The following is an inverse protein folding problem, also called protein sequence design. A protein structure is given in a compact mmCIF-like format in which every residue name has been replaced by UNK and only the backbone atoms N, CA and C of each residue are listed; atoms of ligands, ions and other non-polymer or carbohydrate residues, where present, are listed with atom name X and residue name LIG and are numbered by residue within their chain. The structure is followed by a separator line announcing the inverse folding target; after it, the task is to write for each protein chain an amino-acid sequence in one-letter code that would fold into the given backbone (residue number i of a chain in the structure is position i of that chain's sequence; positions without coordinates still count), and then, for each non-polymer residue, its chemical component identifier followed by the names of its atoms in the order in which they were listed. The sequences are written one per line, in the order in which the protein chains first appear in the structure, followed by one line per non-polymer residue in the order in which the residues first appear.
data_IF_969010683231
#
_entry.id   IF_969010683231
#
_cell.length_a   1.000
_cell.length_b   1.000
_cell.length_c   1.000
_cell.angle_alpha   90.00
_cell.angle_beta   90.00
_cell.angle_gamma   90.00
#
_symmetry.space_group_name_H-M   'P 1'
#
loop_
_entity.id
_entity.type
_entity.pdbx_description
1 polymer ?
#
# COMPACT_ATOMS: atom_id res chain seq x y z
N UNK A 1 -23.97 -3.35 29.77
CA UNK A 1 -23.71 -2.36 27.58
C UNK A 1 -22.15 -3.27 27.95
N UNK A 2 -22.43 -4.80 27.12
CA UNK A 2 -21.09 -5.39 26.48
C UNK A 2 -20.65 -4.65 25.07
N UNK A 3 -19.29 -4.07 25.66
CA UNK A 3 -18.85 -3.20 24.40
C UNK A 3 -18.01 -4.31 23.84
N UNK A 4 -18.45 -4.71 22.45
CA UNK A 4 -17.98 -5.84 21.75
C UNK A 4 -17.02 -5.17 20.98
N UNK A 5 -15.83 -4.74 21.43
CA UNK A 5 -14.61 -3.62 20.46
C UNK A 5 -13.95 -5.07 20.07
N UNK A 6 -14.44 -5.32 18.38
CA UNK A 6 -14.02 -6.00 17.57
C UNK A 6 -12.38 -5.96 17.17
N UNK A 7 -11.83 -6.91 18.27
CA UNK A 7 -10.13 -7.05 17.90
C UNK A 7 -9.73 -7.12 16.37
N UNK A 8 -10.05 -5.99 15.05
CA UNK A 8 -9.27 -5.74 14.04
C UNK A 8 -8.14 -5.13 13.94
N UNK A 9 -7.29 -6.29 12.76
CA UNK A 9 -6.57 -5.25 12.97
C UNK A 9 -6.19 -3.23 12.31
N UNK A 10 -5.77 -2.45 13.03
CA UNK A 10 -5.45 -1.61 13.27
C UNK A 10 -4.72 -0.52 11.29
N UNK A 11 -5.10 0.03 10.98
CA UNK A 11 -4.50 0.66 10.17
C UNK A 11 -3.51 1.71 9.86
N UNK A 12 -2.48 1.40 9.58
CA UNK A 12 -0.95 2.15 10.08
C UNK A 12 -0.81 2.59 8.47
N UNK A 13 0.03 3.81 8.71
CA UNK A 13 0.93 5.09 7.63
C UNK A 13 2.10 3.76 7.09
N UNK A 14 1.91 2.75 6.58
CA UNK A 14 3.13 2.28 6.42
C UNK A 14 3.45 1.57 5.09
N UNK A 15 2.67 2.13 4.76
CA UNK A 15 2.37 1.98 2.82
C UNK A 15 2.51 3.13 2.40
N UNK A 16 3.29 3.41 1.39
CA UNK A 16 3.06 5.10 0.21
C UNK A 16 3.26 4.25 -1.56
N UNK A 17 2.95 5.62 -2.24
CA UNK A 17 3.22 5.71 -3.77
C UNK A 17 4.44 6.76 -4.08
N UNK A 18 5.63 6.31 -4.29
CA UNK A 18 6.60 7.64 -4.97
C UNK A 18 6.47 7.44 -6.32
N UNK A 19 6.40 8.49 -7.07
CA UNK A 19 6.63 8.50 -8.50
C UNK A 19 8.59 8.73 -8.29
N UNK A 20 8.93 7.24 -10.00
CA UNK A 20 10.31 7.76 -10.04
C UNK A 20 10.45 9.31 -11.08
N UNK A 21 11.69 9.57 -11.55
CA UNK A 21 11.62 10.18 -12.21
C UNK A 21 11.19 10.32 -13.77
N UNK A 22 10.81 9.46 -14.40
CA UNK A 22 10.71 8.73 -15.98
C UNK A 22 8.98 8.89 -16.10
N UNK A 23 8.15 8.93 -14.10
CA UNK A 23 6.91 8.74 -14.17
C UNK A 23 6.65 7.49 -13.36
N UNK A 24 7.04 6.74 -13.61
CA UNK A 24 6.90 5.05 -13.27
C UNK A 24 6.31 5.40 -11.67
N UNK A 25 5.05 4.73 -11.18
CA UNK A 25 5.23 4.43 -9.81
C UNK A 25 5.37 3.51 -9.07
N UNK A 26 6.41 4.30 -8.16
CA UNK A 26 6.89 2.52 -7.14
C UNK A 26 5.79 2.60 -5.80
N UNK A 27 5.60 1.18 -5.45
CA UNK A 27 5.13 0.75 -4.07
C UNK A 27 6.34 1.02 -3.13
N UNK A 28 6.00 1.95 -1.81
CA UNK A 28 6.64 1.57 -0.67
C UNK A 28 5.87 1.61 0.68
N UNK A 29 6.71 0.25 1.54
CA UNK A 29 6.92 -0.36 2.41
C UNK A 29 7.45 -0.42 3.41
N UNK A 30 7.50 -0.19 4.49
CA UNK A 30 7.77 0.10 5.92
C UNK A 30 7.48 -0.54 7.19
N UNK A 31 7.31 -1.77 7.11
CA UNK A 31 7.02 -2.48 8.33
C UNK A 31 7.39 -2.59 9.67
N UNK A 32 6.95 -2.47 10.56
CA UNK A 32 7.90 -2.08 11.81
C UNK A 32 8.78 -2.89 12.08
N UNK A 33 9.65 -2.15 12.91
CA UNK A 33 11.17 -2.90 13.06
C UNK A 33 11.35 -4.00 12.05
N UNK A 34 11.49 -5.45 12.70
CA UNK A 34 11.71 -6.75 12.03
C UNK A 34 10.33 -7.12 11.91
N UNK A 35 9.47 -6.74 12.19
CA UNK A 35 8.08 -7.40 11.89
C UNK A 35 7.63 -8.15 10.39
N UNK A 36 7.41 -9.65 10.42
CA UNK A 36 6.93 -10.02 9.06
C UNK A 36 5.60 -9.31 8.88
N UNK A 37 5.44 -9.92 7.32
CA UNK A 37 4.11 -8.64 6.98
C UNK A 37 4.03 -10.17 5.78
N UNK A 38 2.62 -10.40 5.26
CA UNK A 38 1.70 -11.20 4.55
C UNK A 38 0.57 -10.57 3.79
N UNK A 39 -0.03 -11.01 2.50
CA UNK A 39 -0.71 -11.05 1.69
C UNK A 39 -1.09 -8.93 0.71
N UNK A 40 0.26 -8.23 0.85
CA UNK A 40 0.35 -7.73 -0.17
C UNK A 40 -0.59 -7.62 -0.78
N UNK A 41 -1.21 -6.77 -1.52
CA UNK A 41 -1.97 -6.22 -2.77
C UNK A 41 -2.08 -5.05 -2.99
N UNK A 42 -2.34 -4.45 -4.47
CA UNK A 42 -2.88 -3.76 -4.74
C UNK A 42 -4.42 -3.48 -5.55
N UNK A 43 -5.17 -3.17 -5.14
CA UNK A 43 -6.77 -3.14 -5.10
C UNK A 43 -7.14 -1.50 -6.12
N UNK A 44 -7.74 -2.31 -7.58
CA UNK A 44 -7.76 -0.42 -8.30
C UNK A 44 -9.49 -1.25 -8.71
N UNK A 45 -10.16 0.39 -8.38
CA UNK A 45 -11.69 0.01 -9.32
C UNK A 45 -11.75 1.33 -9.44
N UNK A 46 -12.87 1.50 -10.30
CA UNK A 46 -13.10 2.67 -10.96
C UNK A 46 -14.09 3.22 -9.38
N UNK A 47 -13.45 4.59 -10.25
CA UNK A 47 -14.36 5.85 -8.56
C UNK A 47 -15.90 6.12 -8.72
N UNK A 48 -16.52 5.79 -7.44
CA UNK A 48 -17.57 5.86 -7.75
C UNK A 48 -18.68 4.62 -7.49
N UNK A 49 -17.66 3.27 -8.22
CA UNK A 49 -18.45 2.24 -8.18
C UNK A 49 -18.69 1.20 -6.54
N UNK A 50 -18.26 1.77 -5.58
CA UNK A 50 -18.57 1.91 -4.14
C UNK A 50 -17.68 0.39 -4.10
N UNK A 51 -18.57 -0.58 -3.23
CA UNK A 51 -17.50 -1.93 -2.86
C UNK A 51 -17.67 -2.93 -4.33
N UNK A 52 -17.98 -1.76 -5.14
CA UNK A 52 -17.63 -2.94 -6.61
C UNK A 52 -16.22 -4.05 -6.94
N UNK A 53 -15.98 -5.04 -8.30
CA UNK A 53 -14.97 -5.77 -7.77
C UNK A 53 -13.84 -4.74 -7.91
N UNK A 54 -13.03 -5.07 -7.97
CA UNK A 54 -11.76 -4.75 -8.23
C UNK A 54 -11.44 -5.13 -9.85
N UNK A 55 -10.91 -4.22 -10.63
CA UNK A 55 -10.93 -4.60 -12.00
C UNK A 55 -9.38 -4.60 -12.43
N UNK A 56 -8.38 -4.01 -11.41
CA UNK A 56 -7.10 -3.90 -12.10
C UNK A 56 -6.19 -3.92 -10.45
N UNK A 57 -5.08 -4.42 -10.78
CA UNK A 57 -3.89 -4.35 -9.35
C UNK A 57 -3.67 -5.98 -9.35
N UNK A 58 -2.98 -6.24 -8.52
CA UNK A 58 -2.43 -7.15 -7.96
C UNK A 58 -2.65 -7.98 -6.54
N UNK A 59 -2.68 -9.62 -6.11
CA UNK A 59 -2.58 -9.84 -5.27
C UNK A 59 -1.33 -10.96 -4.55
N UNK A 60 -0.47 -11.17 -3.64
CA UNK A 60 0.39 -12.02 -3.70
C UNK A 60 -0.24 -12.85 -1.87
N UNK A 61 -0.61 -14.00 -2.15
CA UNK A 61 -0.35 -14.57 -0.99
C UNK A 61 0.19 -14.79 0.02
N UNK A 62 1.53 -14.80 -0.73
CA UNK A 62 2.35 -14.67 0.24
C UNK A 62 2.93 -14.52 2.07
N UNK A 63 3.28 -15.09 2.79
CA UNK A 63 3.84 -14.64 3.87
C UNK A 63 5.13 -14.69 4.59
N UNK A 64 5.87 -14.40 5.50
CA UNK A 64 6.83 -14.09 6.24
C UNK A 64 7.52 -13.05 5.64
N UNK A 65 6.86 -12.28 4.85
CA UNK A 65 7.82 -11.50 3.70
C UNK A 65 8.11 -10.35 5.17
N UNK A 66 9.60 -9.96 4.62
CA UNK A 66 10.48 -9.13 5.72
C UNK A 66 10.84 -7.88 5.22
N UNK A 67 11.28 -6.89 6.17
CA UNK A 67 12.03 -6.09 5.71
C UNK A 67 11.16 -5.01 5.04
N UNK A 68 12.05 -3.75 4.50
CA UNK A 68 11.50 -2.43 3.87
C UNK A 68 11.11 -3.03 2.12
N UNK A 69 10.32 -2.86 1.12
CA UNK A 69 10.53 -3.06 -0.12
C UNK A 69 9.79 -1.57 -0.76
N UNK A 70 10.67 -1.67 -2.16
CA UNK A 70 10.71 -0.34 -2.89
C UNK A 70 10.76 -1.04 -4.30
N UNK A 71 9.50 -1.24 -5.33
CA UNK A 71 9.60 -1.37 -6.18
C UNK A 71 8.48 -1.01 -7.15
N UNK A 72 8.68 -1.16 -8.80
CA UNK A 72 7.17 -0.44 -9.50
C UNK A 72 5.98 -1.25 -9.50
N UNK A 73 4.86 -0.31 -8.78
CA UNK A 73 3.38 -0.54 -8.42
C UNK A 73 2.84 -1.69 -8.77
N UNK A 74 3.48 -1.38 -10.27
CA UNK A 74 2.60 -2.92 -10.92
C UNK A 74 3.69 -3.71 -11.18
N UNK A 75 4.61 -4.12 -10.79
CA UNK A 75 5.80 -5.40 -10.98
C UNK A 75 6.01 -5.77 -9.42
N UNK A 76 5.34 -6.43 -8.81
CA UNK A 76 5.88 -6.54 -7.80
C UNK A 76 7.11 -7.77 -7.87
N UNK A 77 7.94 -7.98 -6.52
CA UNK A 77 9.26 -8.58 -6.91
C UNK A 77 8.44 -10.06 -7.04
N UNK A 78 9.64 -10.77 -8.15
CA UNK A 78 8.93 -11.89 -8.23
C UNK A 78 8.65 -13.65 -7.34
N UNK A 79 9.69 -13.16 -6.45
CA UNK A 79 9.76 -14.17 -5.29
C UNK A 79 8.30 -14.22 -4.35
N UNK A 80 7.32 -12.91 -5.03
CA UNK A 80 6.21 -13.29 -4.50
C UNK A 80 4.99 -13.92 -5.02
N UNK A 81 5.20 -14.20 -6.48
CA UNK A 81 4.16 -14.74 -7.00
C UNK A 81 2.79 -14.25 -6.94
N UNK A 82 3.04 -13.08 -7.17
CA UNK A 82 1.70 -11.85 -7.32
C UNK A 82 1.05 -12.10 -8.65
N UNK A 83 -0.18 -12.37 -8.43
CA UNK A 83 -1.28 -12.69 -9.23
C UNK A 83 -1.98 -11.35 -9.60
N UNK A 84 -1.71 -11.20 -11.50
CA UNK A 84 -1.84 -9.66 -11.60
C UNK A 84 -3.98 -9.94 -12.18
N UNK A 85 -4.44 -8.57 -11.82
CA UNK A 85 -5.81 -8.55 -12.38
C UNK A 85 -6.20 -7.41 -13.64
N UNK A 86 -6.00 -7.24 -14.18
CA UNK A 86 -6.41 -6.76 -15.20
C UNK A 86 -5.51 -5.63 -15.97
N UNK A 87 -5.46 -4.53 -16.09
CA UNK A 87 -4.27 -3.60 -16.54
C UNK A 87 -3.38 -3.36 -15.76
N UNK A 88 -1.65 -3.18 -16.17
CA UNK A 88 -0.74 -3.48 -15.22
C UNK A 88 -0.11 -1.55 -15.21
N UNK A 89 -1.18 -0.94 -15.45
CA UNK A 89 -1.28 0.80 -15.14
C UNK A 89 -2.11 1.26 -14.74
N UNK A 90 -2.01 2.83 -14.07
CA UNK A 90 -2.35 3.46 -13.46
C UNK A 90 -3.95 3.67 -14.50
N UNK A 91 -5.04 3.51 -14.34
CA UNK A 91 -6.03 3.83 -14.89
C UNK A 91 -7.32 5.37 -14.82
N UNK A 92 -7.42 6.36 -15.57
CA UNK A 92 -7.95 7.10 -15.16
C UNK A 92 -9.12 7.14 -14.41
N UNK A 93 -9.40 7.76 -13.76
CA UNK A 93 -10.32 7.92 -12.34
C UNK A 93 -10.81 6.49 -11.91
N UNK A 94 -9.55 6.13 -11.66
CA UNK A 94 -9.78 4.73 -10.58
C UNK A 94 -8.92 5.42 -9.19
N UNK A 95 -9.74 4.76 -8.16
CA UNK A 95 -9.12 4.30 -6.91
C UNK A 95 -8.25 3.48 -7.00
N UNK A 96 -7.24 3.34 -5.92
CA UNK A 96 -5.96 2.13 -5.53
C UNK A 96 -6.17 2.42 -3.92
N UNK A 97 -5.92 0.72 -3.26
CA UNK A 97 -5.85 0.87 -2.44
C UNK A 97 -4.26 0.09 -2.45
N UNK A 98 -3.01 -0.09 -1.97
CA UNK A 98 -2.35 -0.97 -1.66
C UNK A 98 -1.84 -1.20 -0.47
N UNK A 99 -1.63 -2.14 -0.01
CA UNK A 99 -1.86 -2.54 1.94
C UNK A 99 -0.75 -4.33 1.36
N UNK A 100 -0.54 -4.09 2.76
CA UNK A 100 0.51 -5.13 3.30
C UNK A 100 -0.22 -5.88 4.64
N UNK A 101 -0.62 -7.03 5.51
CA UNK A 101 -0.78 -7.61 6.77
C UNK A 101 0.08 -7.87 7.68
N UNK A 102 0.19 -7.08 8.95
CA UNK A 102 0.68 -8.17 10.06
C UNK A 102 0.24 -8.49 10.67
N UNK A 103 -0.28 -10.06 11.23
CA UNK A 103 -0.68 -10.91 12.37
C UNK A 103 0.02 -11.04 13.24
N UNK A 104 0.58 -10.38 14.11
CA UNK A 104 0.50 -11.50 15.30
C UNK A 104 -0.71 -11.41 16.66
N UNK A 105 -0.65 -11.90 17.42
CA UNK A 105 -1.44 -11.88 18.52
C UNK A 105 -1.44 -11.38 19.36
N UNK A 106 -2.24 -9.63 19.27
CA UNK A 106 -1.42 -8.85 20.23
C UNK A 106 -1.87 -6.98 19.04
N UNK A 107 -0.77 -7.27 18.49
CA UNK A 107 -0.60 -6.13 17.81
C UNK A 107 -0.64 -5.91 16.61
N UNK A 108 -1.37 -6.74 15.98
CA UNK A 108 -2.37 -6.57 13.79
C UNK A 108 -2.27 -5.25 13.85
N UNK A 109 -1.98 -5.32 12.59
CA UNK A 109 -1.79 -4.34 11.89
C UNK A 109 -1.94 -4.32 10.48
N UNK A 110 -2.63 -3.56 9.60
CA UNK A 110 -2.37 -3.08 7.99
C UNK A 110 -1.60 -1.80 7.76
N UNK A 111 -0.27 -1.94 7.08
CA UNK A 111 0.10 -1.21 5.70
C UNK A 111 -0.73 -0.57 4.96
N UNK A 112 -1.11 0.58 5.01
CA UNK A 112 -2.14 1.11 3.90
C UNK A 112 -1.98 2.70 3.13
N UNK A 113 -2.17 2.78 2.10
CA UNK A 113 -2.40 3.72 1.17
C UNK A 113 -3.69 3.74 0.17
N UNK A 114 -4.30 4.77 0.35
CA UNK A 114 -5.47 4.88 -0.97
C UNK A 114 -5.20 6.06 -1.43
N UNK A 115 -4.88 5.84 -2.99
CA UNK A 115 -4.42 7.19 -3.91
C UNK A 115 -5.56 7.12 -5.00
N UNK A 116 -5.54 7.88 -6.17
CA UNK A 116 -5.65 7.75 -7.37
C UNK A 116 -4.17 8.49 -8.34
N UNK A 117 -4.43 8.17 -10.10
CA UNK A 117 -3.66 8.29 -10.71
C UNK A 117 -3.18 9.37 -10.48
N UNK A 118 -4.23 10.53 -10.63
CA UNK A 118 -4.14 11.77 -10.54
C UNK A 118 -3.41 12.57 -9.94
N UNK A 119 -3.11 11.87 -8.16
CA UNK A 119 -2.47 12.06 -7.32
C UNK A 119 -1.08 11.76 -7.47
N UNK A 120 -0.73 10.80 -7.77
CA UNK A 120 0.71 10.30 -8.56
C UNK A 120 1.38 10.91 -9.16
N UNK A 121 0.59 11.41 -10.34
CA UNK A 121 0.84 12.48 -11.19
C UNK A 121 1.68 13.63 -10.98
N UNK A 122 0.92 14.15 -9.65
CA UNK A 122 1.48 15.60 -9.15
C UNK A 122 2.61 15.70 -8.77
N UNK A 123 2.78 14.38 -7.80
CA UNK A 123 3.87 13.92 -7.22
C UNK A 123 5.42 14.43 -7.61
N UNK A 124 6.31 16.03 -6.72
CA UNK A 124 7.51 15.87 -7.42
C UNK A 124 8.51 15.22 -6.76
N UNK A 125 9.89 15.03 -7.95
CA UNK A 125 10.61 14.37 -7.38
C UNK A 125 11.13 14.08 -5.51
N UNK A 126 11.56 12.29 -5.57
CA UNK A 126 11.47 12.68 -3.97
C UNK A 126 10.19 12.67 -3.02
N UNK A 127 9.10 13.05 -3.56
CA UNK A 127 7.95 12.65 -2.78
C UNK A 127 7.32 11.35 -3.01
N UNK A 128 6.78 11.15 -1.90
CA UNK A 128 5.95 10.12 -1.33
C UNK A 128 4.03 10.34 -1.13
N UNK A 129 3.13 9.86 -1.85
CA UNK A 129 2.16 10.34 -1.20
C UNK A 129 1.83 9.06 -0.64
N UNK A 130 1.26 9.14 1.16
CA UNK A 130 1.11 8.59 1.90
C UNK A 130 -0.22 9.50 3.33
N UNK A 131 -0.03 8.66 4.02
CA UNK A 131 -1.44 9.14 5.03
C UNK A 131 -2.44 10.67 4.26
N UNK A 132 -2.89 10.24 3.21
CA UNK A 132 -3.71 10.83 2.12
C UNK A 132 -2.90 12.62 1.82
N UNK A 133 -1.54 12.41 2.15
CA UNK A 133 -0.89 13.75 1.32
C UNK A 133 0.52 13.23 0.95
N UNK A 134 0.99 14.52 -0.05
CA UNK A 134 2.12 14.22 -0.92
C UNK A 134 3.47 14.99 0.38
N UNK A 135 4.22 14.10 1.04
CA UNK A 135 5.39 14.55 1.82
C UNK A 135 7.08 13.99 1.20
N UNK A 136 7.83 14.41 1.88
CA UNK A 136 9.42 13.84 1.63
C UNK A 136 9.29 12.16 1.85
N UNK A 137 10.13 11.61 1.21
CA UNK A 137 10.45 9.86 1.95
C UNK A 137 11.21 9.97 2.84
N UNK A 138 11.93 11.16 3.54
CA UNK A 138 12.19 10.83 5.13
C UNK A 138 11.09 11.39 6.33
N UNK A 139 10.11 12.65 5.51
CA UNK A 139 9.26 12.41 6.62
C UNK A 139 8.01 11.34 6.04
N UNK A 140 7.67 10.53 5.75
CA UNK A 140 7.20 9.42 5.77
C UNK A 140 7.77 7.83 6.29
N UNK A 141 8.90 8.10 6.52
CA UNK A 141 9.90 7.21 7.48
C UNK A 141 10.09 7.34 8.40
N UNK A 142 9.71 9.26 8.85
CA UNK A 142 9.18 9.17 10.40
C UNK A 142 8.02 8.84 10.51
N UNK A 143 6.89 9.47 9.99
CA UNK A 143 5.83 9.00 9.87
C UNK A 143 5.45 7.65 10.15
N UNK A 144 6.43 6.60 9.20
CA UNK A 144 6.06 4.99 9.68
C UNK A 144 6.36 4.69 10.95
N UNK A 145 7.70 5.24 11.59
CA UNK A 145 8.44 5.02 12.73
C UNK A 145 7.53 5.57 13.56
N UNK A 146 7.28 6.37 14.08
CA UNK A 146 5.75 7.43 14.93
C UNK A 146 4.70 6.07 15.09
N UNK A 147 4.22 5.32 13.86
CA UNK A 147 3.27 4.71 14.05
C UNK A 147 3.07 3.38 14.85
N UNK A 148 4.57 2.65 14.66
CA UNK A 148 4.93 1.06 15.42
C UNK A 148 4.44 1.28 16.79
#
# INVERSE_FOLDING_TARGET
MLLLSGCGAVDLPLAGVRAAPDGTPYAVFRPCGDDSYRGPDLDGRPRGAGKGPVTTGWDAKKEGLRGDADFPLFDPPAAWHARHRGSRHLLPRHRYVLRFGHYAGGDSYNGVVEFTGEQIDRLKPGQVWADGRAMSLAAFERLAADAC
#
